data_IF_690010070134
#
_entry.id   IF_690010070134
#
_cell.length_a   1.000
_cell.length_b   1.000
_cell.length_c   1.000
_cell.angle_alpha   90.00
_cell.angle_beta   90.00
_cell.angle_gamma   90.00
#
_symmetry.space_group_name_H-M   'P 1'
#
loop_
_entity.id
_entity.type
_entity.pdbx_description
1 polymer ?
#
# COMPACT_ATOMS: atom_id res chain seq x y z
N UNK A 1 34.99 42.82 -10.18
CA UNK A 1 34.74 42.05 -11.97
C UNK A 1 34.37 40.38 -11.12
N UNK A 2 33.15 39.98 -11.22
CA UNK A 2 32.37 38.99 -10.74
C UNK A 2 32.68 37.81 -12.08
N UNK A 3 33.29 36.97 -11.86
CA UNK A 3 32.88 35.92 -12.80
C UNK A 3 31.85 35.27 -12.82
N UNK A 4 30.91 35.28 -13.52
CA UNK A 4 29.47 34.25 -13.94
C UNK A 4 29.85 33.08 -14.83
N UNK A 5 30.00 31.94 -14.00
CA UNK A 5 29.66 30.21 -14.77
C UNK A 5 28.15 29.94 -15.03
N UNK A 6 27.93 29.90 -16.03
CA UNK A 6 26.98 29.58 -16.34
C UNK A 6 27.27 27.81 -16.74
N UNK A 7 26.57 27.26 -16.10
CA UNK A 7 26.83 25.52 -16.13
C UNK A 7 25.49 25.50 -17.63
N UNK A 8 25.97 24.85 -18.40
CA UNK A 8 24.92 24.54 -19.10
C UNK A 8 25.19 22.77 -18.71
N UNK A 9 23.50 22.57 -18.88
CA UNK A 9 23.16 21.35 -18.67
C UNK A 9 22.76 20.21 -19.84
N UNK A 10 23.54 19.36 -20.40
CA UNK A 10 23.39 18.61 -22.04
C UNK A 10 22.32 17.60 -21.58
N UNK A 11 21.75 17.79 -21.93
CA UNK A 11 20.43 16.31 -21.94
C UNK A 11 20.22 16.10 -23.12
N UNK A 12 21.09 14.63 -23.05
CA UNK A 12 21.31 13.68 -24.48
C UNK A 12 20.01 12.54 -24.11
N UNK A 13 19.18 13.03 -25.46
CA UNK A 13 17.80 11.98 -25.50
C UNK A 13 18.42 10.75 -26.09
N UNK A 14 18.02 9.72 -25.53
CA UNK A 14 18.42 8.10 -26.23
C UNK A 14 16.89 8.15 -26.52
N UNK A 15 16.38 7.91 -27.83
CA UNK A 15 15.97 7.65 -28.80
C UNK A 15 16.01 6.08 -29.06
N UNK A 16 15.37 4.97 -27.38
CA UNK A 16 15.82 3.91 -28.33
C UNK A 16 14.29 3.72 -29.53
N UNK A 17 14.46 3.35 -30.48
CA UNK A 17 13.16 2.81 -31.14
C UNK A 17 12.61 1.34 -31.70
N UNK A 18 11.30 1.21 -30.76
CA UNK A 18 10.53 0.17 -31.18
C UNK A 18 10.51 -0.27 -32.91
N UNK A 19 11.01 -1.45 -32.74
CA UNK A 19 10.56 -2.29 -34.12
C UNK A 19 8.96 -2.91 -33.72
N UNK A 20 8.23 -2.80 -34.35
CA UNK A 20 6.37 -2.87 -34.75
C UNK A 20 6.96 -4.54 -35.45
N UNK A 21 7.09 -5.32 -34.73
CA UNK A 21 6.51 -6.77 -34.80
C UNK A 21 4.78 -7.10 -35.63
N UNK A 22 4.28 -7.38 -36.96
CA UNK A 22 3.51 -7.64 -37.41
C UNK A 22 2.90 -8.92 -36.91
N UNK A 23 1.56 -9.43 -36.39
CA UNK A 23 1.09 -10.86 -36.17
C UNK A 23 0.50 -11.13 -37.51
N UNK A 24 1.08 -12.13 -38.27
CA UNK A 24 0.23 -12.83 -39.48
C UNK A 24 -0.15 -13.76 -38.63
N UNK A 25 -1.89 -13.69 -40.00
CA UNK A 25 -2.78 -14.70 -39.57
C UNK A 25 -2.81 -16.22 -39.26
N UNK A 26 -2.86 -16.82 -38.53
CA UNK A 26 -3.04 -18.41 -38.58
C UNK A 26 -4.66 -18.33 -37.79
N UNK A 27 -5.52 -19.42 -38.98
CA UNK A 27 -6.38 -19.84 -37.96
C UNK A 27 -6.47 -21.29 -36.93
N UNK A 28 -7.47 -21.19 -36.46
CA UNK A 28 -7.45 -22.31 -35.70
C UNK A 28 -8.25 -23.70 -36.00
N UNK A 29 -7.51 -24.62 -36.35
CA UNK A 29 -7.37 -25.94 -36.93
C UNK A 29 -8.71 -27.25 -35.75
N UNK A 30 -9.40 -27.37 -36.16
CA UNK A 30 -10.64 -27.88 -35.14
C UNK A 30 -10.23 -29.54 -35.10
N UNK A 31 -10.14 -29.89 -33.57
CA UNK A 31 -9.56 -31.31 -32.57
C UNK A 31 -11.03 -31.92 -33.13
N UNK A 32 -10.47 -33.34 -33.43
CA UNK A 32 -11.12 -34.68 -33.84
C UNK A 32 -12.17 -34.98 -32.46
N UNK A 33 -13.39 -35.34 -32.84
CA UNK A 33 -13.98 -35.70 -31.68
C UNK A 33 -13.77 -37.09 -31.05
N UNK A 34 -13.50 -37.61 -29.71
CA UNK A 34 -12.72 -38.63 -28.77
C UNK A 34 -14.17 -39.40 -28.30
N UNK A 35 -14.78 -40.51 -29.02
CA UNK A 35 -15.76 -40.82 -28.47
C UNK A 35 -15.47 -41.82 -27.35
N UNK A 36 -16.33 -41.86 -26.14
CA UNK A 36 -15.94 -42.29 -25.11
C UNK A 36 -16.91 -43.61 -25.23
N UNK A 37 -16.07 -45.02 -24.70
CA UNK A 37 -16.65 -46.00 -24.73
C UNK A 37 -17.63 -46.23 -23.60
N UNK A 38 -18.40 -46.85 -23.69
CA UNK A 38 -19.83 -46.98 -22.61
C UNK A 38 -19.07 -48.26 -21.98
N UNK A 39 -19.03 -48.72 -20.53
CA UNK A 39 -18.73 -49.63 -20.31
C UNK A 39 -19.93 -49.96 -18.75
N UNK A 40 -20.29 -50.90 -19.37
CA UNK A 40 -21.57 -51.32 -18.43
C UNK A 40 -20.72 -51.68 -16.81
N UNK A 41 -22.08 -51.87 -15.75
CA UNK A 41 -22.16 -52.08 -14.74
C UNK A 41 -21.50 -53.40 -14.06
N UNK A 42 -20.86 -53.67 -12.61
CA UNK A 42 -20.63 -54.34 -12.01
C UNK A 42 -21.35 -53.82 -10.43
N UNK A 43 -22.74 -55.09 -9.66
CA UNK A 43 -22.96 -54.30 -8.61
C UNK A 43 -21.92 -55.37 -7.59
N UNK A 44 -21.26 -54.65 -6.97
CA UNK A 44 -20.47 -54.77 -5.72
C UNK A 44 -21.52 -55.30 -4.36
N UNK A 45 -21.31 -56.32 -3.77
CA UNK A 45 -22.23 -56.47 -2.60
C UNK A 45 -21.93 -55.66 -1.49
N UNK A 46 -23.08 -55.83 -0.76
CA UNK A 46 -23.55 -54.85 0.80
C UNK A 46 -22.50 -55.79 1.87
N UNK A 47 -22.04 -55.17 2.09
CA UNK A 47 -20.70 -55.77 3.57
C UNK A 47 -21.17 -54.97 4.73
N UNK A 48 -22.11 -55.41 5.77
CA UNK A 48 -22.31 -54.90 7.09
C UNK A 48 -21.59 -53.87 7.54
N UNK A 49 -22.35 -53.17 8.51
CA UNK A 49 -21.40 -52.06 9.43
C UNK A 49 -20.98 -52.67 10.60
N UNK A 50 -19.73 -51.89 11.06
CA UNK A 50 -19.00 -51.60 11.94
C UNK A 50 -19.33 -50.08 12.28
N UNK A 51 -20.05 -49.91 13.30
CA UNK A 51 -20.78 -48.32 14.03
C UNK A 51 -19.41 -48.19 14.88
N UNK A 52 -18.81 -47.13 13.93
CA UNK A 52 -17.33 -46.44 14.98
C UNK A 52 -18.38 -45.50 16.32
N UNK A 53 -17.94 -45.37 17.44
CA UNK A 53 -18.61 -44.35 18.43
C UNK A 53 -18.39 -43.16 17.76
N UNK A 54 -19.32 -42.18 17.34
CA UNK A 54 -19.21 -41.06 17.64
C UNK A 54 -18.26 -40.64 18.80
N UNK A 55 -16.91 -40.46 18.14
CA UNK A 55 -16.38 -39.08 19.45
C UNK A 55 -16.48 -37.94 19.21
N UNK A 56 -17.58 -37.53 19.48
CA UNK A 56 -18.11 -36.37 19.41
C UNK A 56 -17.46 -34.82 20.69
N UNK A 57 -16.22 -34.72 19.71
CA UNK A 57 -15.53 -33.69 20.29
C UNK A 57 -16.03 -32.52 19.80
N UNK A 58 -17.09 -31.56 21.17
CA UNK A 58 -17.31 -30.43 20.62
C UNK A 58 -16.05 -30.05 20.45
N UNK A 59 -15.83 -29.38 18.86
CA UNK A 59 -14.57 -28.43 18.50
C UNK A 59 -15.82 -27.51 19.12
N UNK A 60 -15.14 -26.40 20.48
CA UNK A 60 -15.20 -25.09 20.76
C UNK A 60 -14.94 -24.92 19.64
N UNK A 61 -16.22 -23.77 19.23
CA UNK A 61 -16.12 -22.24 17.81
C UNK A 61 -14.56 -21.84 18.60
N UNK A 62 -13.16 -21.97 17.84
CA UNK A 62 -12.42 -20.87 17.07
C UNK A 62 -12.60 -19.52 17.65
N UNK A 63 -12.77 -18.63 18.65
CA UNK A 63 -13.49 -17.49 18.30
C UNK A 63 -13.13 -16.79 16.93
N UNK A 64 -13.92 -16.81 16.25
CA UNK A 64 -13.65 -15.91 15.07
C UNK A 64 -13.12 -14.42 14.95
N UNK A 65 -12.15 -14.39 14.52
CA UNK A 65 -11.36 -13.24 14.17
C UNK A 65 -12.08 -11.88 13.72
N UNK A 66 -12.69 -11.12 14.53
CA UNK A 66 -13.87 -9.75 14.29
C UNK A 66 -12.72 -8.28 14.09
N UNK A 67 -12.75 -8.58 13.33
CA UNK A 67 -12.06 -6.57 12.60
C UNK A 67 -12.50 -5.74 13.61
N UNK A 68 -11.93 -4.76 14.34
CA UNK A 68 -12.79 -3.46 14.98
C UNK A 68 -13.00 -2.12 13.70
N UNK A 69 -12.52 -2.49 12.78
CA UNK A 69 -12.63 -0.80 11.33
C UNK A 69 -13.47 -2.26 10.29
N UNK A 70 -14.31 -1.45 10.16
CA UNK A 70 -14.98 -1.81 8.01
C UNK A 70 -14.73 -1.27 7.42
N UNK A 71 -14.27 -1.64 6.57
CA UNK A 71 -13.49 -0.96 4.67
C UNK A 71 -14.78 -0.74 4.27
N UNK A 72 -15.76 0.38 4.51
CA UNK A 72 -17.20 0.68 3.43
C UNK A 72 -17.21 1.72 3.73
N UNK A 73 -15.99 2.97 3.75
CA UNK A 73 -16.47 4.51 3.62
C UNK A 73 -17.25 5.24 4.53
N UNK A 74 -17.82 4.28 5.64
CA UNK A 74 -18.23 5.15 6.74
C UNK A 74 -17.30 5.28 8.06
N UNK A 75 -16.71 6.35 8.26
CA UNK A 75 -15.43 5.92 8.85
C UNK A 75 -15.91 6.46 10.55
N UNK A 76 -16.66 6.04 11.35
CA UNK A 76 -17.50 6.03 12.21
C UNK A 76 -16.84 4.80 13.29
N UNK A 77 -16.20 3.96 13.07
CA UNK A 77 -15.17 2.81 13.42
C UNK A 77 -13.86 3.76 13.91
N UNK A 78 -13.38 4.59 13.71
CA UNK A 78 -12.28 5.12 13.75
C UNK A 78 -12.32 5.88 14.69
N UNK A 79 -13.78 6.18 15.46
CA UNK A 79 -13.83 7.36 16.61
C UNK A 79 -13.70 6.81 17.84
N UNK A 80 -12.90 7.05 18.40
CA UNK A 80 -12.99 6.65 20.03
C UNK A 80 -12.31 4.74 19.81
N UNK A 81 -11.63 4.30 19.03
CA UNK A 81 -10.74 3.29 19.08
C UNK A 81 -10.00 3.16 19.54
N UNK A 82 -9.66 2.50 20.43
CA UNK A 82 -8.04 2.35 21.83
C UNK A 82 -7.36 1.79 20.48
N UNK A 83 -6.27 2.55 20.82
CA UNK A 83 -5.08 1.49 19.68
C UNK A 83 -4.80 2.44 18.09
N UNK A 84 -5.87 3.26 17.94
CA UNK A 84 -5.68 4.52 17.18
C UNK A 84 -4.82 5.72 17.08
N UNK A 85 -3.49 5.71 16.52
CA UNK A 85 -2.71 6.51 16.57
C UNK A 85 -2.97 7.77 15.38
N UNK A 86 -3.09 9.16 15.54
CA UNK A 86 -3.46 9.96 14.68
C UNK A 86 -2.42 11.47 14.87
N UNK A 87 -2.31 11.38 13.45
CA UNK A 87 -1.69 12.50 12.44
C UNK A 87 -1.97 13.54 11.92
N UNK A 88 -2.23 14.58 12.37
CA UNK A 88 -2.43 15.90 11.69
C UNK A 88 -1.66 16.18 11.02
N UNK A 89 -1.49 17.29 10.40
CA UNK A 89 -1.11 18.37 9.43
C UNK A 89 -0.57 19.58 10.25
N UNK A 90 0.68 20.02 9.91
CA UNK A 90 0.94 21.41 10.40
C UNK A 90 0.16 22.40 9.97
N UNK A 91 -0.21 23.45 10.42
CA UNK A 91 -0.86 24.11 9.54
C UNK A 91 -0.07 25.07 9.05
N UNK A 92 0.79 25.19 9.38
CA UNK A 92 2.50 26.06 8.93
C UNK A 92 3.41 25.03 7.80
N UNK A 93 3.12 24.16 7.56
CA UNK A 93 4.04 23.10 6.56
C UNK A 93 2.89 23.63 5.14
N UNK A 94 3.97 22.97 4.41
CA UNK A 94 4.01 23.45 3.09
C UNK A 94 3.54 22.59 1.88
N UNK A 95 3.37 21.26 2.66
CA UNK A 95 2.57 19.84 1.82
C UNK A 95 1.89 19.38 3.02
N UNK A 96 0.19 19.89 2.70
CA UNK A 96 -1.16 20.25 3.54
C UNK A 96 -1.99 19.56 2.63
N UNK A 97 -2.00 19.03 1.51
CA UNK A 97 -2.91 17.67 0.61
C UNK A 97 -3.20 17.07 1.43
N UNK A 98 -2.39 16.24 2.44
CA UNK A 98 -3.32 15.17 3.61
C UNK A 98 -3.39 15.98 4.72
N UNK A 99 -4.64 15.74 5.07
CA UNK A 99 -4.95 16.87 6.50
C UNK A 99 -5.26 16.11 8.08
N UNK A 100 -5.24 14.74 7.91
CA UNK A 100 -5.34 13.80 8.98
C UNK A 100 -5.03 12.84 8.49
N UNK A 101 -4.01 11.78 9.33
CA UNK A 101 -3.67 10.21 8.71
C UNK A 101 -4.11 9.46 10.19
N UNK A 102 -4.86 8.28 9.61
CA UNK A 102 -5.41 7.31 11.46
C UNK A 102 -4.71 6.11 10.82
N UNK A 103 -4.02 5.49 12.05
CA UNK A 103 -3.72 4.09 11.59
C UNK A 103 -4.14 3.08 12.91
N UNK A 104 -4.42 2.12 12.79
CA UNK A 104 -4.78 1.22 13.62
C UNK A 104 -4.17 -0.25 12.76
N UNK A 105 -2.95 -1.05 13.89
CA UNK A 105 -2.65 -1.76 13.55
C UNK A 105 -2.75 -3.09 14.70
N UNK A 106 -2.86 -4.28 14.33
CA UNK A 106 -3.35 -5.46 14.69
C UNK A 106 -2.18 -6.66 14.34
N UNK A 107 -2.39 -7.79 14.80
CA UNK A 107 -1.96 -8.84 14.51
C UNK A 107 -2.07 -9.72 13.46
N UNK A 108 -3.36 -9.14 12.26
CA UNK A 108 -4.06 -9.65 11.39
C UNK A 108 -4.34 -8.37 10.65
N UNK A 109 -4.40 -7.34 10.56
CA UNK A 109 -4.25 -5.95 9.72
C UNK A 109 -3.99 -4.81 10.25
N UNK A 110 -3.23 -4.23 9.33
CA UNK A 110 -2.89 -3.01 9.26
C UNK A 110 -3.99 -1.83 8.32
N UNK A 111 -4.62 -0.73 9.06
CA UNK A 111 -5.29 -0.12 8.94
C UNK A 111 -5.34 1.14 8.53
N UNK A 112 -5.54 2.42 7.54
CA UNK A 112 -5.04 3.34 7.41
C UNK A 112 -5.89 4.18 7.08
N UNK A 113 -6.59 5.32 8.08
CA UNK A 113 -7.52 6.11 7.02
C UNK A 113 -7.01 7.46 6.39
N UNK A 114 -6.85 7.94 5.66
CA UNK A 114 -6.11 8.86 4.93
C UNK A 114 -7.66 10.10 4.67
N UNK A 115 -6.99 11.91 4.91
CA UNK A 115 -8.20 12.80 4.84
C UNK A 115 -7.56 13.84 4.04
N UNK A 116 -7.63 13.91 2.63
CA UNK A 116 -7.48 15.15 1.87
C UNK A 116 -7.79 16.37 1.77
N UNK A 117 -6.42 17.50 1.52
CA UNK A 117 -7.23 18.82 1.33
C UNK A 117 -7.78 18.77 0.01
N UNK A 118 -9.09 18.83 -0.17
CA UNK A 118 -9.31 19.26 -1.31
C UNK A 118 -9.15 20.57 -2.36
N UNK A 119 -8.78 21.53 -1.60
CA UNK A 119 -8.56 22.73 -1.92
C UNK A 119 -6.41 22.64 -2.73
N UNK A 120 -6.02 21.23 -2.10
CA UNK A 120 -5.16 21.37 -2.72
C UNK A 120 -4.84 19.80 -3.77
N UNK A 121 -5.55 18.98 -3.47
CA UNK A 121 -5.59 17.34 -3.83
C UNK A 121 -6.81 17.77 -5.06
N UNK A 122 -6.36 18.51 -6.50
CA UNK A 122 -7.41 18.72 -7.13
C UNK A 122 -7.50 17.92 -8.14
N UNK A 123 -6.38 17.36 -8.42
CA UNK A 123 -5.86 16.49 -9.41
C UNK A 123 -6.42 14.96 -9.00
N UNK A 124 -7.48 14.17 -9.16
CA UNK A 124 -8.19 13.43 -8.54
C UNK A 124 -8.33 12.25 -9.46
N UNK A 125 -7.06 11.65 -10.36
CA UNK A 125 -7.27 10.92 -11.42
C UNK A 125 -6.04 9.64 -11.39
N UNK A 126 -6.61 8.45 -12.07
CA UNK A 126 -5.41 7.27 -11.99
C UNK A 126 -4.45 7.48 -12.67
N UNK A 127 -4.25 9.06 -12.91
CA UNK A 127 -2.70 8.75 -13.55
C UNK A 127 -1.63 8.32 -12.60
N UNK A 128 -0.95 8.56 -13.78
CA UNK A 128 0.40 7.41 -13.43
C UNK A 128 1.50 8.07 -12.36
N UNK A 129 1.27 9.65 -12.44
CA UNK A 129 1.60 10.67 -11.87
C UNK A 129 1.42 11.23 -9.97
N UNK A 130 0.44 10.99 -10.26
CA UNK A 130 -0.89 10.75 -9.01
C UNK A 130 -1.03 9.89 -7.96
N UNK A 131 -0.20 9.13 -7.58
CA UNK A 131 0.33 8.31 -6.61
C UNK A 131 -0.09 8.52 -5.28
N UNK A 132 -0.81 7.58 -4.29
CA UNK A 132 -0.89 7.95 -2.84
C UNK A 132 -0.17 6.94 -1.91
N UNK A 133 1.23 7.16 -1.50
CA UNK A 133 1.78 6.20 -1.07
C UNK A 133 2.02 6.11 0.87
N UNK A 134 2.25 5.11 0.85
CA UNK A 134 2.19 4.75 2.35
C UNK A 134 4.01 4.20 2.40
N UNK A 135 4.73 5.02 3.26
CA UNK A 135 5.90 4.27 3.61
C UNK A 135 6.18 3.96 4.88
N UNK A 136 7.32 2.83 5.31
CA UNK A 136 7.60 2.31 6.24
C UNK A 136 8.76 1.73 6.65
N UNK A 137 8.81 1.82 7.76
CA UNK A 137 10.13 1.17 8.52
C UNK A 137 9.62 0.52 9.67
N UNK A 138 10.74 -0.25 9.91
CA UNK A 138 10.83 -1.61 11.53
C UNK A 138 10.63 -0.70 12.23
N UNK A 139 12.25 0.25 12.14
CA UNK A 139 13.14 0.48 13.25
C UNK A 139 13.54 1.87 13.50
N UNK A 140 13.47 2.23 14.43
CA UNK A 140 14.55 4.12 14.11
C UNK A 140 16.01 3.61 13.57
N UNK A 141 16.49 2.77 13.65
CA UNK A 141 18.05 2.20 13.41
C UNK A 141 17.86 1.77 11.93
N UNK A 142 16.60 1.34 11.26
CA UNK A 142 16.71 0.92 9.97
C UNK A 142 17.20 1.67 9.06
N UNK A 143 18.13 1.17 8.01
CA UNK A 143 18.45 1.76 7.05
C UNK A 143 17.58 1.98 5.78
N UNK A 144 17.83 3.03 5.14
CA UNK A 144 16.90 3.23 4.05
C UNK A 144 16.75 4.62 3.49
N UNK A 145 15.56 5.20 2.50
CA UNK A 145 15.77 6.46 1.83
C UNK A 145 15.15 7.39 2.99
N UNK A 146 15.99 8.48 2.70
CA UNK A 146 15.83 9.74 3.44
C UNK A 146 15.18 10.57 3.17
N UNK A 147 14.05 10.23 3.82
CA UNK A 147 12.71 11.73 3.64
C UNK A 147 11.85 12.09 4.61
N UNK A 148 11.77 11.63 6.18
CA UNK A 148 11.47 12.05 7.13
C UNK A 148 12.61 12.28 8.46
N UNK A 149 13.42 13.75 8.01
CA UNK A 149 14.01 13.57 9.06
C UNK A 149 15.50 12.88 9.47
N UNK A 150 15.44 12.25 10.58
CA UNK A 150 16.70 11.05 10.87
C UNK A 150 16.46 9.73 10.44
N UNK A 151 14.97 9.19 10.73
CA UNK A 151 14.11 8.09 10.25
C UNK A 151 14.36 8.16 8.79
N UNK A 152 15.14 6.83 8.34
CA UNK A 152 15.20 6.04 7.11
C UNK A 152 14.01 4.83 7.09
N UNK A 153 13.18 5.62 5.52
CA UNK A 153 12.31 4.50 4.94
C UNK A 153 12.96 3.01 4.60
N UNK A 154 12.55 2.12 4.79
CA UNK A 154 12.87 0.81 4.40
C UNK A 154 11.69 0.11 2.69
N UNK A 155 10.77 0.50 3.09
CA UNK A 155 9.73 0.28 1.81
C UNK A 155 8.49 1.17 1.93
N UNK A 156 8.18 1.31 0.73
CA UNK A 156 7.29 2.41 -0.07
C UNK A 156 6.28 1.32 -0.56
N UNK A 157 4.62 1.66 -0.20
CA UNK A 157 3.59 0.80 -0.96
C UNK A 157 3.05 2.34 -1.72
N UNK A 158 3.14 2.20 -3.02
CA UNK A 158 2.80 3.07 -4.23
C UNK A 158 1.40 2.69 -4.72
N UNK A 159 0.51 3.18 -4.49
CA UNK A 159 -0.44 3.12 -5.45
C UNK A 159 -1.46 4.41 -5.98
N UNK A 160 -3.01 3.87 -6.09
CA UNK A 160 -3.85 4.42 -6.97
C UNK A 160 -5.23 4.32 -6.59
N UNK A 161 -5.69 5.75 -6.05
CA UNK A 161 -6.88 5.37 -5.68
C UNK A 161 -8.38 6.37 -6.32
N UNK A 162 -7.75 7.15 -7.03
CA UNK A 162 -8.68 8.30 -7.12
C UNK A 162 -8.92 8.13 -8.80
N UNK A 163 -10.51 8.72 -8.27
CA UNK A 163 -11.62 8.26 -9.65
C UNK A 163 -12.45 9.12 -9.73
N UNK A 164 -12.12 10.53 -10.36
CA UNK A 164 -12.75 11.97 -9.90
C UNK A 164 -13.29 12.49 -8.94
N UNK A 165 -14.40 12.11 -8.35
CA UNK A 165 -14.99 12.87 -7.25
C UNK A 165 -15.55 11.42 -6.45
N UNK A 166 -15.27 10.11 -6.74
CA UNK A 166 -15.35 8.77 -6.09
C UNK A 166 -13.79 8.54 -6.24
N UNK A 167 -13.86 7.15 -5.85
CA UNK A 167 -12.67 6.16 -5.61
C UNK A 167 -12.94 4.82 -6.03
N UNK A 168 -11.75 4.65 -6.59
CA UNK A 168 -11.46 3.32 -6.94
C UNK A 168 -10.37 2.52 -5.81
N UNK A 169 -10.64 1.24 -5.78
CA UNK A 169 -9.55 0.09 -4.78
C UNK A 169 -8.24 0.79 -5.04
N UNK A 170 -7.82 0.95 -3.79
CA UNK A 170 -6.36 1.62 -3.67
C UNK A 170 -5.24 0.58 -4.33
N UNK A 171 -4.76 0.89 -5.79
CA UNK A 171 -3.95 -0.61 -6.20
C UNK A 171 -2.20 -0.29 -5.58
N UNK A 172 -1.99 -0.87 -5.17
CA UNK A 172 -0.58 -0.54 -5.06
C UNK A 172 0.30 -1.52 -5.04
N UNK A 173 1.69 -1.34 -5.32
CA UNK A 173 2.88 -2.22 -5.46
C UNK A 173 4.03 -2.40 -3.84
N UNK A 174 4.57 -2.70 -3.57
CA UNK A 174 5.40 -2.49 -2.35
C UNK A 174 6.39 -3.00 -3.19
N UNK A 175 7.77 -1.94 -2.37
CA UNK A 175 8.79 -1.60 -2.86
C UNK A 175 9.81 -1.66 -1.41
N UNK A 176 11.14 -2.14 -2.06
CA UNK A 176 12.10 -2.14 -0.68
C UNK A 176 12.98 -1.66 -1.13
N UNK A 177 13.69 -0.24 -0.44
CA UNK A 177 14.63 0.62 -0.59
C UNK A 177 15.94 -0.49 -0.69
N UNK A 178 16.96 -0.44 -2.06
CA UNK A 178 18.13 -1.25 -2.45
C UNK A 178 19.20 -0.51 -2.85
N UNK A 179 18.90 1.10 -1.89
CA UNK A 179 20.19 2.04 -2.33
C UNK A 179 20.96 2.29 -0.88
N UNK A 180 22.36 2.69 -1.35
CA UNK A 180 22.74 3.01 0.31
C UNK A 180 22.07 3.95 1.37
N UNK A 181 22.15 3.77 2.38
CA UNK A 181 21.62 4.06 3.46
C UNK A 181 21.97 6.03 3.63
N UNK A 182 20.97 6.89 3.72
CA UNK A 182 20.56 8.03 3.85
C UNK A 182 20.91 8.21 2.09
N UNK A 183 21.07 7.86 1.52
CA UNK A 183 21.37 8.36 -0.20
C UNK A 183 19.61 8.82 -0.47
N UNK A 184 19.94 9.63 -1.90
CA UNK A 184 19.04 10.62 -2.32
C UNK A 184 18.89 9.58 -4.05
N UNK A 185 17.35 9.57 -4.30
CA UNK A 185 17.59 9.30 -5.66
C UNK A 185 16.37 8.37 -5.52
N UNK A 186 16.16 7.33 -6.94
CA UNK A 186 14.73 6.39 -7.10
C UNK A 186 15.68 4.70 -7.39
N UNK A 187 15.94 4.35 -6.31
CA UNK A 187 16.75 3.13 -5.96
C UNK A 187 16.01 2.03 -5.48
N UNK A 188 14.65 1.86 -5.71
CA UNK A 188 13.41 1.39 -5.13
C UNK A 188 13.67 -0.22 -6.00
N UNK A 189 13.46 -1.64 -5.36
CA UNK A 189 13.15 -2.59 -5.87
C UNK A 189 11.50 -3.65 -5.76
N UNK A 190 10.74 -3.82 -6.59
CA UNK A 190 9.48 -4.58 -6.51
C UNK A 190 9.88 -5.89 -5.56
N UNK A 191 8.89 -5.61 -4.39
CA UNK A 191 8.84 -7.08 -3.80
C UNK A 191 8.09 -7.84 -3.53
N UNK A 192 6.74 -6.69 -3.80
CA UNK A 192 5.09 -7.21 -3.86
C UNK A 192 4.47 -6.47 -5.01
N UNK A 193 4.32 -7.13 -6.32
CA UNK A 193 3.57 -6.54 -7.24
C UNK A 193 2.12 -5.76 -7.18
N UNK A 194 1.23 -6.58 -6.11
CA UNK A 194 0.16 -6.72 -5.92
C UNK A 194 -0.16 -6.45 -4.30
N UNK A 195 -0.22 -5.22 -3.50
CA UNK A 195 -0.84 -5.57 -2.13
C UNK A 195 -2.00 -5.74 -1.67
N UNK A 196 -2.45 -7.15 -1.54
CA UNK A 196 -3.79 -7.47 -1.62
C UNK A 196 -4.48 -6.43 -0.30
N UNK A 197 -5.20 -4.87 -0.77
CA UNK A 197 -5.85 -4.34 -0.06
C UNK A 197 -7.40 -3.94 -0.39
N UNK A 198 -7.66 -4.00 0.72
CA UNK A 198 -9.15 -3.63 1.03
C UNK A 198 -9.17 -1.95 0.93
N UNK A 199 -9.69 -1.50 0.10
CA UNK A 199 -9.95 0.19 0.46
C UNK A 199 -11.15 0.41 0.20
N UNK A 200 -11.94 1.72 0.93
CA UNK A 200 -13.42 2.61 0.48
C UNK A 200 -13.14 4.14 0.74
N UNK A 201 -13.76 4.42 -0.27
CA UNK A 201 -13.52 6.42 0.10
C UNK A 201 -15.05 6.59 0.12
N UNK A 202 -14.79 7.76 0.88
CA UNK A 202 -16.29 8.98 0.54
C UNK A 202 -15.82 10.10 0.86
N UNK A 203 -16.08 11.10 -0.01
CA UNK A 203 -15.93 12.77 0.33
C UNK A 203 -14.14 12.94 0.40
N UNK A 204 -13.72 13.32 0.78
CA UNK A 204 -12.64 13.56 0.89
C UNK A 204 -11.46 13.11 1.64
N UNK A 205 -11.99 11.65 1.85
CA UNK A 205 -11.35 9.68 2.71
C UNK A 205 -11.03 9.21 2.06
N UNK A 206 -10.47 8.85 2.28
CA UNK A 206 -9.75 6.74 2.17
C UNK A 206 -9.66 6.06 2.96
N UNK A 207 -9.84 4.96 3.67
CA UNK A 207 -9.53 3.87 4.72
C UNK A 207 -9.02 2.83 3.64
N UNK A 208 -8.09 1.86 3.99
CA UNK A 208 -7.31 1.35 3.44
C UNK A 208 -6.76 -0.06 4.28
N UNK A 209 -7.25 -1.22 3.96
CA UNK A 209 -6.80 -2.31 4.89
C UNK A 209 -5.76 -3.25 3.92
N UNK A 210 -4.70 -3.32 5.28
CA UNK A 210 -3.61 -4.54 4.35
C UNK A 210 -3.59 -5.78 5.61
N UNK A 211 -3.34 -6.79 5.15
CA UNK A 211 -2.84 -8.30 5.93
C UNK A 211 -1.70 -7.80 6.43
N UNK A 212 -1.71 -7.82 7.72
CA UNK A 212 0.16 -8.17 8.12
C UNK A 212 0.53 -9.02 8.08
N UNK A 213 0.27 -10.96 8.01
CA UNK A 213 0.58 -11.78 7.45
C UNK A 213 1.17 -11.15 6.01
N UNK A 214 0.94 -10.61 5.24
CA UNK A 214 1.71 -10.30 3.87
C UNK A 214 2.41 -9.05 3.53
N UNK A 215 2.55 -7.99 4.34
CA UNK A 215 3.56 -7.18 4.76
C UNK A 215 4.52 -8.06 5.39
N UNK A 216 4.97 -9.33 6.41
CA UNK A 216 5.58 -10.00 7.32
C UNK A 216 6.45 -10.97 6.37
N UNK A 217 5.38 -11.48 5.67
CA UNK A 217 6.45 -12.09 4.03
C UNK A 217 7.88 -10.97 3.75
N UNK A 218 7.50 -9.82 4.05
CA UNK A 218 8.71 -8.95 3.60
C UNK A 218 9.65 -8.15 4.28
N UNK A 219 8.86 -7.66 5.53
CA UNK A 219 9.64 -6.96 6.71
C UNK A 219 9.19 -7.64 7.52
N UNK A 220 10.22 -7.12 8.72
CA UNK A 220 10.09 -7.91 9.68
C UNK A 220 9.84 -6.56 10.91
N UNK A 221 8.25 -7.51 11.36
CA UNK A 221 7.69 -6.26 12.72
C UNK A 221 8.33 -6.60 13.54
N UNK A 222 8.54 -5.59 14.45
CA UNK A 222 8.66 -5.59 16.20
C UNK A 222 6.96 -5.58 16.87
N UNK A 223 7.43 -5.06 18.37
CA UNK A 223 6.10 -4.59 18.56
C UNK A 223 5.46 -3.02 18.09
N UNK A 224 6.52 -2.53 17.66
CA UNK A 224 6.05 -0.82 16.70
C UNK A 224 6.24 -0.77 15.66
N UNK A 225 5.87 -0.20 14.44
CA UNK A 225 6.51 -0.14 13.19
C UNK A 225 6.66 1.56 12.85
N UNK A 226 7.33 2.30 11.74
CA UNK A 226 6.58 3.50 11.57
C UNK A 226 6.63 3.91 10.31
N UNK A 227 5.41 4.49 10.04
CA UNK A 227 4.37 4.90 9.19
C UNK A 227 4.67 6.52 8.52
N UNK A 228 4.82 6.53 7.40
CA UNK A 228 4.36 8.24 6.77
C UNK A 228 3.30 7.73 5.56
N UNK A 229 2.53 8.80 4.78
CA UNK A 229 2.06 8.89 3.65
C UNK A 229 2.14 9.86 2.87
N UNK A 230 2.46 10.24 1.61
CA UNK A 230 2.32 10.94 1.02
C UNK A 230 1.16 11.19 -0.34
N UNK A 231 0.67 12.13 -0.80
CA UNK A 231 0.22 12.40 -2.20
C UNK A 231 0.53 13.11 -3.23
N UNK A 232 0.86 12.90 -4.21
CA UNK A 232 1.51 13.42 -5.26
C UNK A 232 0.56 13.87 -6.21
N UNK A 233 0.40 14.82 -6.99
CA UNK A 233 0.84 15.30 -8.12
C UNK A 233 1.10 15.84 -9.59
N UNK A 234 1.57 15.40 -10.62
CA UNK A 234 2.29 15.19 -11.53
C UNK A 234 3.45 14.68 -10.74
N UNK A 235 3.51 13.86 -10.01
CA UNK A 235 4.61 13.05 -9.65
C UNK A 235 5.34 14.49 -8.03
N UNK A 236 5.02 15.21 -7.84
CA UNK A 236 5.26 16.23 -6.85
C UNK A 236 4.29 16.00 -5.65
N UNK A 237 5.28 15.61 -4.75
CA UNK A 237 4.22 15.43 -3.38
C UNK A 237 3.63 16.71 -2.87
N UNK A 238 2.59 16.82 -3.19
CA UNK A 238 1.26 18.20 -2.52
C UNK A 238 1.19 17.68 -1.07
N UNK A 239 1.18 16.19 -0.69
CA UNK A 239 0.93 16.26 0.41
C UNK A 239 1.55 15.31 1.31
N UNK A 240 1.81 15.28 2.84
CA UNK A 240 2.70 14.33 3.47
C UNK A 240 2.59 14.55 4.83
N UNK A 241 2.34 13.54 5.28
CA UNK A 241 2.50 13.29 6.86
C UNK A 241 3.31 11.59 7.26
N UNK A 242 3.94 12.23 8.70
CA UNK A 242 3.43 13.53 9.39
C UNK A 242 4.77 14.53 8.54
N UNK A 243 4.48 16.09 9.02
CA UNK A 243 4.67 17.10 8.18
C UNK A 243 5.49 18.28 9.35
N UNK A 244 5.78 18.80 9.06
CA UNK A 244 6.38 20.08 10.02
C UNK A 244 6.11 21.62 9.18
N UNK A 245 6.42 22.71 10.27
CA UNK A 245 6.30 23.79 9.61
C UNK A 245 7.90 24.23 8.74
N UNK A 246 8.57 24.79 7.68
CA UNK A 246 9.56 25.30 7.80
C UNK A 246 10.11 26.33 8.62
N UNK A 247 11.26 26.15 9.46
CA UNK A 247 11.63 26.53 10.32
C UNK A 247 13.21 26.97 9.81
N UNK A 248 13.94 28.08 11.29
CA UNK A 248 15.88 28.32 10.66
C UNK A 248 16.06 26.39 11.08
N UNK A 249 15.36 26.25 12.28
CA UNK A 249 16.34 24.79 12.36
C UNK A 249 15.73 23.54 11.65
N UNK A 250 14.62 23.66 11.10
CA UNK A 250 13.86 22.43 10.43
C UNK A 250 13.33 23.39 9.05
N UNK A 251 14.58 23.28 7.99
CA UNK A 251 14.46 23.75 6.57
C UNK A 251 13.84 22.78 5.49
N UNK A 252 13.55 21.58 5.93
CA UNK A 252 13.45 20.98 5.27
C UNK A 252 11.77 20.42 5.16
N UNK A 253 11.32 21.20 6.50
CA UNK A 253 9.60 20.82 6.82
C UNK A 253 9.44 19.42 6.97
N UNK A 254 10.64 18.41 6.98
CA UNK A 254 10.29 17.35 7.33
C UNK A 254 9.88 17.06 9.40
N UNK A 255 9.26 16.16 9.60
CA UNK A 255 9.03 15.50 10.92
C UNK A 255 9.05 13.63 11.04
N UNK A 256 9.92 13.49 12.23
CA UNK A 256 9.54 12.06 12.45
C UNK A 256 8.30 11.28 12.24
N UNK A 257 8.28 10.39 11.41
CA UNK A 257 7.38 9.27 10.88
C UNK A 257 6.75 8.94 12.18
N UNK A 258 5.35 8.64 11.94
CA UNK A 258 4.46 8.03 13.17
C UNK A 258 4.53 6.78 13.96
N UNK A 259 4.87 6.21 14.70
CA UNK A 259 5.04 5.03 15.39
C UNK A 259 3.88 4.95 15.82
N UNK A 260 3.40 3.38 15.64
CA UNK A 260 2.65 2.69 15.61
C UNK A 260 2.71 1.41 16.29
N UNK A 261 1.83 0.75 17.32
CA UNK A 261 2.13 0.15 18.22
C UNK A 261 1.01 -1.09 17.35
N UNK A 262 1.78 -2.17 17.42
CA UNK A 262 0.98 -3.76 17.24
C UNK A 262 0.08 -4.13 18.45
N UNK A 263 -1.54 -4.00 18.57
CA UNK A 263 -2.37 -4.38 19.29
C UNK A 263 -2.57 -5.64 19.36
N UNK A 264 -2.79 -6.51 20.09
CA UNK A 264 -2.69 -7.85 20.58
C UNK A 264 -3.44 -8.05 21.54
#
# INVERSE_FOLDING_TARGET
MKKIMTLAAIFAAVMMGVTSCNPDDTKPEQKPDVETPDNGGEETPDNGGEETPDNGGEQTPEDEYVSPITIDGDFADWDNLEGVVVCKSDPDATKQGLLEMRVYADEVFMNVLLEFNPDIVTERTAATENPVSLWLSTSKDAGGYNMWSDLCIEYMLQGWCFNGDSYDTWTAGMYMWAGEVHAEGWTWESVLEDVAAESAGAGDKIEIRMMMDLLAGVMEFGDVFYIGADVQQAWDAVGQLPNAAITEENMSGAAEMLEVKIVK
#
